data_IF_982438389114
#
_entry.id   IF_982438389114
#
_cell.length_a   1.000
_cell.length_b   1.000
_cell.length_c   1.000
_cell.angle_alpha   90.00
_cell.angle_beta   90.00
_cell.angle_gamma   90.00
#
_symmetry.space_group_name_H-M   'P 1'
#
loop_
_entity.id
_entity.type
_entity.pdbx_description
1 polymer ?
#
# COMPACT_ATOMS: atom_id res chain seq x y z
N UNK A 1 25.39 -32.03 -2.92
CA UNK A 1 25.21 -32.59 -4.77
C UNK A 1 25.19 -30.87 -4.94
N UNK A 2 25.53 -30.44 -6.11
CA UNK A 2 25.10 -28.49 -6.39
C UNK A 2 24.36 -28.91 -7.14
N UNK A 3 22.74 -28.08 -7.10
CA UNK A 3 21.78 -28.39 -8.24
C UNK A 3 22.34 -28.12 -9.26
N UNK A 4 21.84 -29.02 -10.55
CA UNK A 4 22.68 -28.76 -11.42
C UNK A 4 22.20 -27.43 -12.61
N UNK A 5 21.02 -26.67 -11.84
CA UNK A 5 20.68 -25.56 -12.33
C UNK A 5 20.86 -24.16 -11.86
N UNK A 6 21.59 -24.42 -10.97
CA UNK A 6 22.19 -23.60 -9.88
C UNK A 6 23.29 -22.58 -10.99
N UNK A 7 23.93 -23.53 -11.56
CA UNK A 7 24.85 -22.57 -12.78
C UNK A 7 24.64 -21.72 -14.10
N UNK A 8 22.86 -22.24 -14.03
CA UNK A 8 22.47 -21.61 -15.76
C UNK A 8 21.92 -20.10 -15.73
N UNK A 9 22.60 -19.39 -16.48
CA UNK A 9 22.77 -18.02 -16.81
C UNK A 9 20.82 -17.61 -16.87
N UNK A 10 19.98 -18.49 -17.03
CA UNK A 10 18.57 -18.13 -17.09
C UNK A 10 17.94 -18.33 -15.81
N UNK A 11 18.47 -19.51 -14.72
CA UNK A 11 18.11 -19.12 -13.59
C UNK A 11 18.14 -18.26 -12.59
N UNK A 12 19.55 -18.08 -12.75
CA UNK A 12 20.37 -17.07 -12.33
C UNK A 12 19.60 -15.40 -12.90
N UNK A 13 18.71 -15.24 -13.57
CA UNK A 13 18.09 -13.95 -14.02
C UNK A 13 17.12 -14.46 -13.76
N UNK A 14 16.19 -15.68 -13.69
CA UNK A 14 14.94 -15.43 -12.88
C UNK A 14 14.71 -15.53 -11.93
N UNK A 15 15.75 -15.70 -10.53
CA UNK A 15 16.28 -15.17 -9.40
C UNK A 15 16.69 -13.87 -8.84
N UNK A 16 17.22 -13.42 -9.65
CA UNK A 16 16.89 -12.03 -9.88
C UNK A 16 15.79 -11.14 -9.60
N UNK A 17 14.89 -11.63 -11.11
CA UNK A 17 14.21 -11.26 -11.38
C UNK A 17 13.18 -11.09 -10.03
N UNK A 18 12.99 -12.65 -9.61
CA UNK A 18 12.12 -12.86 -8.10
C UNK A 18 12.25 -12.01 -7.00
N UNK A 19 13.20 -12.00 -7.00
CA UNK A 19 13.98 -11.07 -5.77
C UNK A 19 13.34 -9.38 -5.91
N UNK A 20 13.58 -9.19 -7.56
CA UNK A 20 13.17 -7.86 -7.59
C UNK A 20 11.88 -7.87 -7.63
N UNK A 21 10.66 -8.70 -8.34
CA UNK A 21 9.23 -8.92 -8.03
C UNK A 21 8.95 -8.50 -6.62
N UNK A 22 9.63 -9.18 -5.32
CA UNK A 22 9.93 -9.53 -4.30
C UNK A 22 9.72 -8.19 -3.03
N UNK A 23 11.23 -7.43 -3.56
CA UNK A 23 11.44 -6.08 -3.24
C UNK A 23 10.23 -4.87 -3.01
N UNK A 24 9.47 -5.57 -4.86
CA UNK A 24 8.96 -4.40 -4.99
C UNK A 24 6.93 -4.72 -4.40
N UNK A 25 6.98 -6.10 -3.74
CA UNK A 25 5.92 -5.72 -3.15
C UNK A 25 5.82 -6.12 -2.02
N UNK A 26 6.96 -5.98 -1.02
CA UNK A 26 7.43 -5.51 -0.09
C UNK A 26 7.03 -3.44 0.32
N UNK A 27 7.89 -3.45 -0.64
CA UNK A 27 7.92 -1.96 -0.87
C UNK A 27 6.07 -1.16 -0.94
N UNK A 28 5.24 -1.87 -1.61
CA UNK A 28 4.25 -1.12 -2.09
C UNK A 28 3.24 -1.84 -0.59
N UNK A 29 3.59 -2.79 -0.04
CA UNK A 29 2.62 -2.92 1.34
C UNK A 29 3.41 -1.94 2.70
N UNK A 30 4.57 -1.65 2.40
CA UNK A 30 5.04 -0.74 3.27
C UNK A 30 4.34 0.71 2.99
N UNK A 31 4.62 1.10 1.90
CA UNK A 31 3.80 2.15 1.24
C UNK A 31 2.36 2.03 1.65
N UNK A 32 1.28 1.09 1.56
CA UNK A 32 -0.27 1.41 2.18
C UNK A 32 0.10 1.60 3.72
N UNK A 33 0.68 1.25 4.51
CA UNK A 33 0.82 1.67 5.74
C UNK A 33 0.86 2.80 6.02
N UNK A 34 1.77 3.25 5.55
CA UNK A 34 2.57 4.84 5.97
C UNK A 34 1.07 5.73 5.12
N UNK A 35 0.11 5.13 3.84
CA UNK A 35 -1.12 5.89 3.46
C UNK A 35 -2.40 5.97 4.83
N UNK A 36 -2.00 4.52 5.29
CA UNK A 36 -2.91 4.42 6.08
C UNK A 36 -2.96 5.24 7.08
N UNK A 37 -1.59 4.73 8.10
CA UNK A 37 -1.55 5.98 8.77
C UNK A 37 -1.99 7.60 8.65
N UNK A 38 -1.57 8.09 7.56
CA UNK A 38 -1.78 9.25 6.94
C UNK A 38 -3.30 9.81 6.87
N UNK A 39 -3.71 8.88 6.55
CA UNK A 39 -5.38 9.37 6.63
C UNK A 39 -5.79 8.91 7.77
N UNK A 40 -5.44 8.23 9.05
CA UNK A 40 -6.05 7.93 10.38
C UNK A 40 -5.52 9.62 11.03
N UNK A 41 -4.56 9.65 10.33
CA UNK A 41 -4.16 11.64 11.08
C UNK A 41 -5.15 12.93 10.04
N UNK A 42 -5.49 12.36 9.29
CA UNK A 42 -6.03 13.56 8.04
C UNK A 42 -7.68 13.83 8.48
N UNK A 43 -7.80 11.96 9.07
CA UNK A 43 -9.22 11.79 9.93
C UNK A 43 -9.69 12.32 10.76
N UNK A 44 -8.40 12.15 11.70
CA UNK A 44 -8.70 12.56 13.59
C UNK A 44 -8.48 14.21 13.39
N UNK A 45 -7.92 14.84 12.59
CA UNK A 45 -7.58 16.61 12.77
C UNK A 45 -8.74 16.83 12.09
N UNK A 46 -9.43 16.18 10.89
CA UNK A 46 -10.83 17.03 10.17
C UNK A 46 -11.84 16.81 11.83
N UNK A 47 -12.29 15.97 12.51
CA UNK A 47 -12.65 15.58 13.79
C UNK A 47 -12.30 16.54 14.89
N UNK A 48 -11.30 16.97 15.15
CA UNK A 48 -10.70 17.72 15.81
C UNK A 48 -10.87 19.40 15.71
N UNK A 49 -11.15 19.57 14.50
CA UNK A 49 -11.21 20.90 13.70
C UNK A 49 -13.08 21.16 13.98
N UNK A 50 -13.65 19.76 13.44
CA UNK A 50 -15.27 19.94 13.98
C UNK A 50 -15.90 20.31 15.23
N UNK A 51 -15.09 19.43 16.68
CA UNK A 51 -15.20 19.57 17.78
C UNK A 51 -14.52 21.33 18.10
N UNK A 52 -13.49 21.63 17.83
CA UNK A 52 -12.94 22.86 18.18
C UNK A 52 -14.12 24.20 17.41
N UNK A 53 -14.29 23.72 16.57
CA UNK A 53 -15.75 24.95 15.40
C UNK A 53 -16.85 24.73 16.18
N UNK A 54 -17.39 23.95 16.82
CA UNK A 54 -18.64 23.89 17.37
C UNK A 54 -18.33 23.99 18.91
N UNK A 55 -17.47 24.03 19.57
CA UNK A 55 -17.68 24.58 20.96
C UNK A 55 -17.61 25.89 20.90
N UNK A 56 -15.99 26.60 19.77
CA UNK A 56 -16.28 27.97 19.50
C UNK A 56 -18.15 28.60 19.71
N UNK A 57 -18.32 28.47 18.39
CA UNK A 57 -20.05 28.81 18.73
C UNK A 57 -20.96 28.36 19.59
N UNK A 58 -20.32 27.43 20.34
CA UNK A 58 -20.94 27.71 21.96
C UNK A 58 -20.54 28.41 22.24
N UNK A 59 -19.65 28.75 22.52
CA UNK A 59 -18.72 30.04 23.59
C UNK A 59 -19.38 31.14 23.26
N UNK A 60 -19.25 31.57 21.68
CA UNK A 60 -19.99 32.73 21.05
C UNK A 60 -21.38 32.86 21.37
N UNK A 61 -22.35 31.81 21.41
CA UNK A 61 -24.22 31.74 21.87
C UNK A 61 -24.39 32.73 22.99
N UNK A 62 -23.51 32.91 24.04
CA UNK A 62 -24.04 33.79 24.77
C UNK A 62 -23.36 35.19 24.87
N UNK A 63 -22.83 35.86 23.99
CA UNK A 63 -22.35 36.93 23.23
C UNK A 63 -23.36 37.77 22.62
N UNK A 64 -23.51 39.41 22.54
CA UNK A 64 -24.19 39.98 21.77
C UNK A 64 -24.24 39.60 20.32
N UNK A 65 -24.61 40.02 19.35
CA UNK A 65 -24.16 39.72 18.04
C UNK A 65 -23.73 41.01 17.57
N UNK A 66 -22.35 41.54 17.61
CA UNK A 66 -21.51 42.42 17.48
C UNK A 66 -20.64 42.21 15.93
N UNK A 67 -19.72 42.93 15.42
CA UNK A 67 -18.60 42.68 14.74
C UNK A 67 -17.99 41.72 15.32
N UNK A 68 -17.60 41.65 17.08
CA UNK A 68 -16.62 40.39 17.65
C UNK A 68 -17.27 38.93 17.40
N UNK A 69 -18.18 38.91 17.27
CA UNK A 69 -19.46 37.87 17.53
C UNK A 69 -19.07 37.72 15.67
N UNK A 70 -19.58 38.14 15.14
CA UNK A 70 -19.04 38.12 13.82
C UNK A 70 -18.05 37.24 13.37
N UNK A 71 -16.68 38.07 13.92
CA UNK A 71 -15.59 38.05 13.09
C UNK A 71 -15.20 36.32 13.99
N UNK A 72 -15.32 35.62 14.95
CA UNK A 72 -15.60 34.44 15.77
C UNK A 72 -16.01 33.70 15.04
N UNK A 73 -17.22 33.87 14.39
CA UNK A 73 -18.03 32.59 13.78
C UNK A 73 -17.56 32.48 12.50
N UNK A 74 -16.70 33.40 11.83
CA UNK A 74 -15.95 33.75 10.85
C UNK A 74 -15.32 32.30 11.14
N UNK A 75 -14.07 32.25 12.17
CA UNK A 75 -13.09 31.36 12.63
C UNK A 75 -13.78 29.92 12.51
N UNK A 76 -14.93 30.09 12.93
CA UNK A 76 -15.80 28.80 13.30
C UNK A 76 -15.66 28.36 11.54
N UNK A 77 -16.48 28.98 11.03
CA UNK A 77 -16.98 28.37 9.21
C UNK A 77 -15.73 28.11 8.83
N UNK A 78 -14.28 28.89 8.71
CA UNK A 78 -12.74 28.25 8.29
C UNK A 78 -12.97 26.69 8.89
N UNK A 79 -12.65 27.03 10.52
CA UNK A 79 -12.42 25.33 10.83
C UNK A 79 -13.32 24.46 10.80
N UNK A 80 -14.60 24.64 10.41
CA UNK A 80 -15.15 23.55 9.61
C UNK A 80 -15.08 23.29 7.81
N UNK A 81 -14.89 24.21 7.40
CA UNK A 81 -14.46 24.31 5.81
C UNK A 81 -12.64 23.67 5.88
N UNK A 82 -11.71 24.02 6.94
CA UNK A 82 -10.63 23.33 6.75
C UNK A 82 -10.90 21.65 6.83
N UNK A 83 -11.95 21.26 8.35
CA UNK A 83 -12.03 19.72 8.41
C UNK A 83 -12.64 19.24 7.33
N UNK A 84 -13.34 19.69 6.16
CA UNK A 84 -13.95 18.83 5.29
C UNK A 84 -13.09 19.05 4.18
N UNK A 85 -11.65 19.87 4.04
CA UNK A 85 -10.57 19.37 2.85
C UNK A 85 -9.94 18.13 3.78
N UNK A 86 -9.68 18.44 5.12
CA UNK A 86 -8.81 16.91 5.21
C UNK A 86 -9.31 16.13 5.29
N UNK A 87 -10.93 15.98 5.98
CA UNK A 87 -11.98 14.83 5.46
C UNK A 87 -11.55 14.13 4.47
N UNK A 88 -11.70 15.06 2.87
CA UNK A 88 -11.78 14.48 1.74
C UNK A 88 -10.43 14.52 1.25
N UNK A 89 -9.36 14.76 1.86
CA UNK A 89 -7.91 14.70 1.50
C UNK A 89 -7.51 12.60 2.66
N UNK A 90 -8.12 12.34 3.59
CA UNK A 90 -8.15 11.57 4.35
C UNK A 90 -9.12 10.74 3.28
N UNK A 91 -10.24 10.88 2.63
CA UNK A 91 -11.12 9.71 1.81
C UNK A 91 -9.97 9.34 0.85
N UNK A 92 -9.78 10.36 0.01
CA UNK A 92 -8.70 10.13 -1.18
C UNK A 92 -7.75 8.96 -0.93
N UNK A 93 -6.95 9.15 0.17
CA UNK A 93 -5.86 8.04 0.65
C UNK A 93 -6.30 6.73 0.73
N UNK A 94 -7.29 6.76 1.32
CA UNK A 94 -8.34 5.46 1.53
C UNK A 94 -9.23 4.87 -0.13
N UNK A 95 -9.56 5.53 -0.94
CA UNK A 95 -10.14 4.96 -1.94
C UNK A 95 -9.17 5.25 -3.36
N UNK A 96 -8.29 6.34 -3.63
CA UNK A 96 -7.95 6.20 -4.96
C UNK A 96 -6.28 5.88 -4.69
N UNK A 97 -5.31 5.48 -3.20
CA UNK A 97 -4.16 5.60 -3.10
C UNK A 97 -4.31 3.81 -2.58
N UNK A 98 -4.69 3.74 -1.04
CA UNK A 98 -4.96 2.24 -0.74
C UNK A 98 -5.46 1.05 -1.44
N UNK A 99 -6.74 1.35 -1.74
CA UNK A 99 -7.16 0.53 -2.98
C UNK A 99 -6.85 0.16 -4.13
N UNK A 100 -6.44 1.15 -4.37
CA UNK A 100 -5.54 0.70 -5.91
C UNK A 100 -4.22 -0.03 -5.46
N UNK A 101 -3.41 0.54 -4.23
CA UNK A 101 -2.20 -0.28 -4.27
C UNK A 101 -2.16 -1.61 -4.17
N UNK A 102 -3.76 -2.12 -3.38
CA UNK A 102 -4.13 -3.53 -2.95
C UNK A 102 -4.50 -4.07 -4.08
N UNK A 103 -5.39 -3.36 -5.49
CA UNK A 103 -5.46 -3.77 -6.10
C UNK A 103 -4.31 -4.61 -7.00
N UNK A 104 -3.25 -3.54 -7.50
CA UNK A 104 -1.92 -3.86 -8.03
C UNK A 104 -1.56 -4.84 -7.79
N UNK A 105 -1.35 -5.20 -6.26
CA UNK A 105 -0.79 -6.21 -5.35
C UNK A 105 -1.35 -7.59 -5.66
N UNK A 106 -2.73 -7.75 -5.39
CA UNK A 106 -3.31 -8.85 -5.70
C UNK A 106 -3.32 -9.36 -7.16
N UNK A 107 -3.99 -8.29 -8.22
CA UNK A 107 -3.07 -8.84 -9.49
C UNK A 107 -1.78 -9.39 -9.76
N UNK A 108 -0.69 -8.30 -8.97
CA UNK A 108 0.67 -9.14 -9.66
C UNK A 108 0.77 -10.58 -8.84
N UNK A 109 0.13 -10.67 -7.84
CA UNK A 109 0.28 -11.90 -7.39
C UNK A 109 -0.38 -13.28 -7.91
N UNK A 110 -2.07 -13.21 -8.52
CA UNK A 110 -2.00 -13.70 -9.34
C UNK A 110 -1.35 -14.27 -10.63
N UNK A 111 -0.58 -12.80 -11.34
CA UNK A 111 -0.02 -13.18 -12.65
C UNK A 111 1.31 -13.77 -12.02
N UNK A 112 1.96 -13.36 -11.33
CA UNK A 112 3.18 -14.48 -10.62
C UNK A 112 3.16 -16.05 -10.34
N UNK A 113 2.18 -16.07 -9.37
CA UNK A 113 2.03 -17.83 -9.04
C UNK A 113 1.96 -18.27 -9.93
N UNK A 114 1.51 -18.86 -11.11
CA UNK A 114 1.42 -19.31 -12.23
C UNK A 114 2.67 -19.29 -13.45
N UNK A 115 3.64 -18.34 -13.25
CA UNK A 115 4.81 -18.61 -13.59
C UNK A 115 5.75 -18.91 -12.71
N UNK A 116 5.98 -18.81 -11.73
CA UNK A 116 6.56 -19.51 -10.70
C UNK A 116 6.91 -20.83 -10.39
N UNK A 117 5.32 -20.94 -10.19
CA UNK A 117 4.59 -22.87 -10.62
C UNK A 117 5.26 -23.49 -12.12
N UNK A 118 5.31 -22.84 -12.81
CA UNK A 118 5.89 -23.42 -14.41
C UNK A 118 7.34 -23.67 -14.16
N UNK A 119 8.06 -22.52 -13.59
CA UNK A 119 9.69 -22.52 -13.98
C UNK A 119 10.14 -23.41 -12.49
N UNK A 120 9.37 -23.76 -11.60
CA UNK A 120 9.98 -24.57 -10.64
C UNK A 120 9.44 -26.47 -11.78
N UNK A 121 8.31 -26.10 -12.04
CA UNK A 121 8.05 -27.70 -12.48
C UNK A 121 9.13 -28.03 -13.91
N UNK A 122 9.30 -26.96 -14.80
CA UNK A 122 10.41 -27.46 -15.89
C UNK A 122 11.92 -27.85 -15.17
N UNK A 123 12.05 -26.71 -14.08
CA UNK A 123 13.62 -26.84 -13.11
C UNK A 123 13.32 -28.42 -12.74
N UNK A 124 12.25 -28.67 -11.84
CA UNK A 124 12.26 -30.07 -10.96
C UNK A 124 12.45 -31.10 -12.44
N UNK A 125 11.92 -31.40 -13.62
CA UNK A 125 12.05 -31.99 -14.90
C UNK A 125 13.62 -32.38 -15.71
N UNK A 126 14.10 -30.63 -15.83
CA UNK A 126 15.13 -31.06 -15.86
C UNK A 126 16.38 -31.76 -14.83
N UNK A 127 16.12 -31.49 -13.91
CA UNK A 127 17.11 -32.02 -13.10
C UNK A 127 16.94 -33.67 -12.78
N UNK A 128 15.81 -34.21 -13.11
CA UNK A 128 15.17 -35.34 -13.22
C UNK A 128 16.28 -36.03 -14.37
N UNK A 129 15.89 -35.49 -15.44
CA UNK A 129 16.61 -35.73 -16.81
C UNK A 129 18.33 -35.79 -16.19
N UNK A 130 18.49 -34.76 -15.75
CA UNK A 130 20.36 -34.56 -15.79
C UNK A 130 20.53 -36.29 -14.94
N UNK A 131 19.79 -36.26 -14.24
CA UNK A 131 19.97 -37.48 -12.97
C UNK A 131 20.37 -38.35 -13.75
N UNK A 132 19.18 -39.21 -14.33
CA UNK A 132 19.09 -40.23 -15.09
C UNK A 132 20.10 -40.53 -16.24
N UNK A 133 20.73 -39.36 -17.10
CA UNK A 133 21.60 -39.36 -17.88
C UNK A 133 22.93 -39.74 -17.59
N UNK A 134 23.11 -39.23 -16.25
CA UNK A 134 23.99 -39.69 -15.54
C UNK A 134 24.43 -40.82 -14.71
N UNK A 135 23.18 -41.55 -14.66
CA UNK A 135 22.95 -42.64 -14.40
C UNK A 135 23.41 -43.41 -15.46
N UNK A 136 22.06 -43.86 -16.73
CA UNK A 136 23.12 -44.36 -18.27
C UNK A 136 24.35 -44.00 -18.52
N UNK A 137 25.24 -43.22 -18.32
CA UNK A 137 26.53 -42.96 -18.54
C UNK A 137 27.55 -43.46 -17.56
N UNK A 138 27.27 -44.09 -16.47
CA UNK A 138 28.16 -44.92 -15.11
C UNK A 138 27.68 -46.33 -15.39
N UNK A 139 26.75 -46.92 -16.81
CA UNK A 139 26.71 -48.49 -16.65
C UNK A 139 27.13 -48.66 -18.08
#
# INVERSE_FOLDING_TARGET
MKDPVSGCTYNLLYQDLKKFSKNGEHFCKELMIVFQQRAELETSYAKGLQKLAGKLIKALSSMGRNSTYNAWSQVSDEMYSMADIHRTLGNAFQQEAILEIRQILDEHTKRKRPLDSTVEKTGNLLSQIGMSNLRSRRN
#
